data_IF_939257529022
#
_entry.id   IF_939257529022
#
_cell.length_a   1.000
_cell.length_b   1.000
_cell.length_c   1.000
_cell.angle_alpha   90.00
_cell.angle_beta   90.00
_cell.angle_gamma   90.00
#
_symmetry.space_group_name_H-M   'P 1'
#
loop_
_entity.id
_entity.type
_entity.pdbx_description
1 polymer ?
#
# COMPACT_ATOMS: atom_id res chain seq x y z
N UNK A 1 4.50 13.58 -7.99
CA UNK A 1 5.00 13.76 -9.22
C UNK A 1 4.75 13.16 -9.92
N UNK A 2 4.59 13.03 -11.09
CA UNK A 2 4.10 11.74 -12.31
C UNK A 2 5.03 10.78 -12.30
N UNK A 3 6.06 10.81 -11.97
CA UNK A 3 6.80 9.50 -11.41
C UNK A 3 8.07 9.21 -9.71
N UNK A 4 8.03 8.22 -9.03
CA UNK A 4 8.55 7.73 -8.20
C UNK A 4 9.99 7.14 -8.12
N UNK A 5 10.95 7.06 -7.51
CA UNK A 5 12.15 6.17 -7.72
C UNK A 5 11.99 4.56 -7.53
N UNK A 6 12.33 3.73 -8.57
CA UNK A 6 11.71 2.23 -8.40
C UNK A 6 12.31 2.02 -7.38
N UNK A 7 12.02 1.00 -6.37
CA UNK A 7 12.35 0.35 -5.11
C UNK A 7 12.17 -1.12 -5.47
N UNK A 8 13.25 -1.65 -5.19
CA UNK A 8 13.71 -3.66 -5.37
C UNK A 8 13.93 -3.98 -4.13
N UNK A 9 13.16 -5.05 -3.28
CA UNK A 9 13.69 -5.40 -1.94
C UNK A 9 14.15 -4.59 -0.88
N UNK A 10 13.19 -3.02 -0.78
CA UNK A 10 13.54 -1.93 0.01
C UNK A 10 14.76 -0.56 -0.03
N UNK A 11 15.61 -1.42 -1.22
CA UNK A 11 16.15 -0.86 -1.84
C UNK A 11 16.02 0.37 -3.31
N UNK A 12 16.65 1.93 -2.85
CA UNK A 12 16.31 2.25 -4.72
C UNK A 12 17.23 1.37 -5.67
N UNK A 13 16.53 1.47 -6.73
CA UNK A 13 17.00 0.14 -8.23
C UNK A 13 17.98 1.30 -8.65
N UNK A 14 19.09 0.82 -8.41
CA UNK A 14 20.42 1.66 -9.52
C UNK A 14 20.87 0.49 -10.81
N UNK A 15 20.43 1.28 -11.99
CA UNK A 15 21.05 0.99 -13.84
C UNK A 15 22.28 0.49 -13.44
N UNK A 16 23.10 -0.38 -14.59
CA UNK A 16 24.53 -0.56 -14.42
C UNK A 16 25.47 0.73 -14.97
N UNK A 17 24.40 2.05 -15.46
CA UNK A 17 24.78 2.97 -15.67
C UNK A 17 24.84 3.83 -14.71
N UNK A 18 24.98 3.58 -13.23
CA UNK A 18 25.14 4.41 -12.29
C UNK A 18 23.62 5.55 -12.20
N UNK A 19 22.65 5.59 -13.48
CA UNK A 19 21.36 6.09 -12.91
C UNK A 19 19.89 5.45 -11.87
N UNK A 20 19.16 6.24 -11.27
CA UNK A 20 18.20 5.57 -10.46
C UNK A 20 17.15 5.52 -11.55
N UNK A 21 16.86 4.18 -11.38
CA UNK A 21 15.44 3.99 -12.03
C UNK A 21 14.08 4.45 -11.83
N UNK A 22 13.50 5.08 -12.31
CA UNK A 22 11.89 5.42 -11.76
C UNK A 22 10.86 4.31 -12.64
N UNK A 23 9.97 4.30 -11.68
CA UNK A 23 8.51 4.22 -12.11
C UNK A 23 7.20 5.23 -12.31
N UNK A 24 6.72 4.73 -12.68
CA UNK A 24 5.47 6.16 -13.20
C UNK A 24 4.00 4.75 -13.47
N UNK A 25 3.19 5.43 -13.94
CA UNK A 25 1.52 4.47 -14.10
C UNK A 25 1.63 3.41 -13.21
N UNK A 26 0.56 2.49 -13.37
CA UNK A 26 0.55 1.05 -12.73
C UNK A 26 1.50 1.07 -11.78
N UNK A 27 2.79 1.05 -12.21
CA UNK A 27 3.94 0.55 -11.49
C UNK A 27 4.30 1.58 -10.30
N UNK A 28 3.87 2.66 -10.30
CA UNK A 28 4.10 3.82 -9.29
C UNK A 28 3.22 3.62 -8.21
N UNK A 29 1.87 2.97 -8.74
CA UNK A 29 0.63 2.86 -8.13
C UNK A 29 0.72 1.57 -7.07
N UNK A 30 1.40 0.30 -7.75
CA UNK A 30 1.69 -0.52 -7.20
C UNK A 30 2.86 -0.22 -5.39
N UNK A 31 3.62 0.68 -5.55
CA UNK A 31 4.71 1.02 -4.98
C UNK A 31 4.20 1.95 -3.59
N UNK A 32 3.45 2.98 -4.59
CA UNK A 32 2.82 3.84 -3.37
C UNK A 32 1.63 2.75 -2.34
N UNK A 33 1.04 1.85 -3.14
CA UNK A 33 0.17 1.34 -2.28
C UNK A 33 0.84 0.59 -1.49
N UNK A 34 1.78 -0.06 -1.88
CA UNK A 34 2.93 -1.42 -0.67
C UNK A 34 3.32 -0.04 0.50
N UNK A 35 4.37 1.18 -0.23
CA UNK A 35 4.26 1.78 1.07
C UNK A 35 3.57 2.57 1.81
N UNK A 36 2.58 2.68 1.69
CA UNK A 36 1.11 3.11 2.14
C UNK A 36 0.83 2.09 3.60
N UNK A 37 0.76 0.78 3.08
CA UNK A 37 0.14 -0.65 3.87
C UNK A 37 1.69 -0.36 4.21
N UNK A 38 2.45 -0.55 4.63
CA UNK A 38 3.91 -0.57 5.42
C UNK A 38 4.00 0.46 6.12
N UNK A 39 4.17 1.44 5.79
CA UNK A 39 4.32 3.16 6.83
C UNK A 39 3.14 3.15 8.25
N UNK A 40 3.69 3.65 9.48
CA UNK A 40 3.09 3.63 10.27
C UNK A 40 2.18 4.70 10.45
N UNK A 41 0.80 4.71 10.57
CA UNK A 41 -0.07 5.85 10.62
C UNK A 41 0.51 6.90 11.51
N UNK A 42 0.97 7.89 10.59
CA UNK A 42 0.90 9.09 12.09
C UNK A 42 2.68 9.42 11.93
N UNK A 43 3.62 8.27 11.03
CA UNK A 43 5.41 8.79 10.71
C UNK A 43 5.32 9.75 9.78
N UNK A 44 4.63 9.92 8.84
CA UNK A 44 4.98 10.78 7.65
C UNK A 44 3.82 12.15 8.46
N UNK A 45 5.34 13.29 8.97
CA UNK A 45 4.52 14.63 9.08
C UNK A 45 3.70 15.17 8.58
N UNK A 46 3.84 15.61 7.19
CA UNK A 46 3.34 16.37 6.21
C UNK A 46 2.23 15.74 5.93
N UNK A 47 1.83 14.80 5.78
CA UNK A 47 0.96 13.45 5.88
C UNK A 47 0.38 13.08 7.07
N UNK A 48 0.18 13.59 8.73
CA UNK A 48 -0.89 12.77 9.12
C UNK A 48 -1.60 11.05 9.08
N UNK A 49 -2.04 11.37 7.93
CA UNK A 49 -3.37 10.48 7.84
C UNK A 49 -2.79 9.11 6.89
N UNK A 50 -1.22 9.44 6.34
CA UNK A 50 -0.80 8.44 5.69
C UNK A 50 -0.08 7.04 6.29
N UNK A 51 -0.26 5.97 5.94
CA UNK A 51 0.18 5.05 6.29
C UNK A 51 -1.32 3.89 6.90
N UNK A 52 -0.86 2.90 7.64
CA UNK A 52 -1.92 1.83 8.27
C UNK A 52 -1.32 1.71 9.59
N UNK A 53 -2.77 0.38 10.32
CA UNK A 53 -1.79 0.18 11.46
C UNK A 53 -1.41 -1.45 11.04
N UNK A 54 -1.12 -1.83 10.11
CA UNK A 54 -1.30 -3.25 9.64
C UNK A 54 0.48 -3.53 10.24
N UNK A 55 1.34 -2.58 10.75
CA UNK A 55 3.01 -3.14 11.11
C UNK A 55 2.81 -2.51 12.72
N UNK A 56 2.02 -1.56 12.96
CA UNK A 56 1.74 -1.71 14.18
C UNK A 56 1.16 -2.80 15.52
N UNK A 57 2.00 -3.64 15.76
CA UNK A 57 1.67 -4.35 16.68
C UNK A 57 1.01 -4.22 18.03
N UNK A 58 -0.09 -4.07 18.55
CA UNK A 58 -0.41 -4.12 19.74
C UNK A 58 0.09 -5.08 20.62
N UNK A 59 0.86 -5.21 20.83
CA UNK A 59 1.61 -5.57 21.98
C UNK A 59 0.72 -6.52 23.24
N UNK A 60 0.37 -7.43 23.46
CA UNK A 60 -0.29 -8.15 24.44
C UNK A 60 -1.72 -8.39 24.19
N UNK A 61 -2.13 -8.51 22.96
CA UNK A 61 -3.51 -8.55 21.82
C UNK A 61 -3.36 -10.26 21.91
N UNK A 62 -4.23 -10.44 22.90
CA UNK A 62 -4.79 -11.99 22.80
C UNK A 62 -6.00 -12.16 22.04
N UNK A 63 -6.42 -11.25 20.53
CA UNK A 63 -7.32 -11.46 20.13
C UNK A 63 -7.90 -12.87 19.12
N UNK A 64 -8.77 -13.21 18.70
CA UNK A 64 -9.22 -14.34 17.53
C UNK A 64 -8.90 -13.92 16.27
N UNK A 65 -8.11 -14.87 15.80
CA UNK A 65 -7.62 -14.54 14.41
C UNK A 65 -8.74 -14.46 13.57
N UNK A 66 -9.85 -14.21 14.10
CA UNK A 66 -10.66 -13.77 12.56
C UNK A 66 -10.73 -12.03 12.90
N UNK A 67 -11.02 -11.79 13.97
CA UNK A 67 -10.58 -10.33 14.26
C UNK A 67 -9.81 -9.86 14.12
N UNK A 68 -8.15 -10.26 14.49
CA UNK A 68 -7.09 -9.76 13.51
C UNK A 68 -7.09 -9.40 11.86
N UNK A 69 -8.07 -10.76 11.45
CA UNK A 69 -7.77 -10.76 9.89
C UNK A 69 -8.83 -9.45 9.45
N UNK A 70 -9.61 -9.02 10.31
CA UNK A 70 -10.86 -8.12 9.67
C UNK A 70 -10.14 -6.80 10.14
N UNK A 71 -9.39 -6.50 11.64
CA UNK A 71 -8.83 -5.28 12.02
C UNK A 71 -7.74 -5.10 10.51
N UNK A 72 -6.74 -5.83 9.94
CA UNK A 72 -5.94 -5.68 9.03
C UNK A 72 -6.74 -5.34 7.92
N UNK A 73 -7.82 -6.07 7.49
CA UNK A 73 -8.53 -5.74 6.12
C UNK A 73 -8.95 -4.16 6.53
N UNK A 74 -9.68 -3.99 7.55
CA UNK A 74 -9.99 -2.63 7.50
C UNK A 74 -8.91 -1.47 7.60
N UNK A 75 -7.97 -1.29 8.55
CA UNK A 75 -6.67 -0.94 8.11
C UNK A 75 -6.20 -0.80 7.18
N UNK A 76 -6.18 -1.71 5.69
CA UNK A 76 -5.47 -1.51 4.38
C UNK A 76 -6.66 -1.26 3.95
N UNK A 77 -8.07 -1.03 4.06
CA UNK A 77 -9.27 -0.46 3.05
C UNK A 77 -8.86 1.21 3.82
N UNK A 78 -8.66 1.43 4.84
CA UNK A 78 -8.67 2.81 5.56
C UNK A 78 -7.51 3.32 5.06
N UNK A 79 -6.35 2.64 4.71
CA UNK A 79 -5.40 2.83 3.96
C UNK A 79 -5.27 3.63 2.29
N UNK A 80 -5.69 2.47 2.28
CA UNK A 80 -6.31 2.78 0.47
C UNK A 80 -6.86 3.77 -0.12
N UNK A 81 -7.86 4.02 0.93
CA UNK A 81 -8.87 5.27 0.65
C UNK A 81 -8.33 6.63 0.89
N UNK A 82 -7.01 6.82 1.92
CA UNK A 82 -6.32 7.87 2.47
C UNK A 82 -5.56 7.83 1.47
N UNK A 83 -4.98 7.26 0.76
CA UNK A 83 -4.20 6.93 -0.37
C UNK A 83 -5.36 7.80 -1.91
N UNK A 84 -6.42 7.34 -2.02
CA UNK A 84 -7.35 7.83 -3.02
C UNK A 84 -7.27 9.30 -3.13
N UNK A 85 -7.57 9.72 -1.58
CA UNK A 85 -7.58 11.24 -1.11
C UNK A 85 -6.39 12.34 -1.53
N UNK A 86 -5.81 11.74 -0.92
CA UNK A 86 -3.82 12.57 -1.75
C UNK A 86 -4.04 12.29 -2.59
N UNK A 87 -4.38 11.22 -3.64
CA UNK A 87 -4.32 11.74 -5.27
C UNK A 87 -5.08 12.40 -5.66
N UNK A 88 -6.28 12.79 -4.80
CA UNK A 88 -7.39 13.66 -5.63
C UNK A 88 -7.01 14.98 -5.27
N UNK A 89 -6.30 15.38 -4.24
CA UNK A 89 -5.45 16.20 -3.81
C UNK A 89 -4.48 16.79 -4.87
N UNK A 90 -3.44 16.14 -4.91
CA UNK A 90 -2.30 15.99 -5.64
C UNK A 90 -3.07 16.24 -7.27
N UNK A 91 -3.81 15.61 -7.87
CA UNK A 91 -4.44 16.34 -9.24
C UNK A 91 -4.91 17.48 -9.68
N UNK A 92 -4.87 18.04 -8.13
CA UNK A 92 -5.59 19.50 -8.24
C UNK A 92 -3.91 20.80 -9.05
N UNK A 93 -2.96 19.97 -8.00
CA UNK A 93 -1.38 20.84 -7.81
C UNK A 93 -0.67 19.96 -8.83
N UNK A 94 -0.75 19.18 -9.38
CA UNK A 94 0.18 18.34 -10.54
C UNK A 94 -0.14 17.31 -11.22
N UNK A 95 -0.06 16.99 -12.37
CA UNK A 95 -0.37 15.60 -13.41
C UNK A 95 -0.09 14.45 -12.79
N UNK A 96 -1.09 13.62 -12.19
CA UNK A 96 -1.05 12.80 -11.86
C UNK A 96 -1.35 11.46 -13.65
N UNK A 97 -0.56 10.37 -14.05
CA UNK A 97 -1.25 9.82 -15.08
C UNK A 97 -2.32 9.15 -14.56
N UNK A 98 -3.06 8.72 -15.69
CA UNK A 98 -4.18 7.94 -15.47
C UNK A 98 -4.36 6.44 -14.79
N UNK A 99 -3.26 6.11 -14.86
CA UNK A 99 -2.69 4.60 -14.21
C UNK A 99 -2.18 4.64 -12.87
N UNK A 100 -2.05 5.86 -12.26
CA UNK A 100 -1.86 6.31 -10.97
C UNK A 100 -3.14 6.46 -9.98
N UNK A 101 -4.15 6.92 -10.84
CA UNK A 101 -5.95 7.59 -9.92
C UNK A 101 -5.87 5.85 -9.84
N UNK A 102 -6.18 6.04 -8.68
CA UNK A 102 -7.21 4.53 -7.96
C UNK A 102 -9.09 5.66 -8.21
N UNK A 103 -9.82 4.79 -8.97
CA UNK A 103 -11.37 5.18 -9.09
C UNK A 103 -11.93 4.51 -7.98
N UNK A 104 -11.61 3.30 -7.93
CA UNK A 104 -12.58 2.30 -6.82
C UNK A 104 -11.66 1.28 -6.32
N UNK A 105 -11.79 0.51 -5.20
CA UNK A 105 -11.56 -0.80 -4.40
C UNK A 105 -12.26 -1.94 -4.80
N UNK A 106 -11.58 -2.69 -6.17
CA UNK A 106 -12.32 -3.78 -6.38
C UNK A 106 -12.04 -4.82 -5.15
N UNK A 107 -11.41 -5.05 -4.63
CA UNK A 107 -11.12 -6.25 -3.31
C UNK A 107 -10.07 -5.82 -2.33
N UNK A 108 -10.53 -6.14 -0.89
CA UNK A 108 -9.27 -6.23 -0.05
C UNK A 108 -9.52 -7.36 0.63
N UNK A 109 -8.40 -8.46 0.76
CA UNK A 109 -8.98 -9.18 1.43
C UNK A 109 -8.10 -10.13 2.60
N UNK A 110 -7.62 -10.29 3.74
CA UNK A 110 -6.43 -10.67 4.22
C UNK A 110 -6.66 -12.00 4.44
N UNK A 111 -5.66 -13.24 4.48
CA UNK A 111 -5.55 -14.86 4.71
C UNK A 111 -4.26 -14.97 5.48
N UNK A 112 -4.44 -15.49 6.56
CA UNK A 112 -3.24 -16.40 7.31
C UNK A 112 -2.64 -17.48 6.67
N UNK A 113 -1.50 -17.13 6.94
CA UNK A 113 -0.51 -18.13 6.24
C UNK A 113 -0.96 -19.73 7.01
N UNK A 114 -1.17 -20.89 6.26
CA UNK A 114 -1.49 -22.35 6.72
C UNK A 114 -0.20 -22.69 7.28
N UNK A 115 0.78 -22.63 7.25
CA UNK A 115 2.06 -23.05 8.00
C UNK A 115 2.99 -22.04 9.18
N UNK A 116 3.02 -20.68 8.45
CA UNK A 116 3.10 -19.70 9.89
C UNK A 116 2.08 -19.20 10.51
N UNK A 117 1.53 -19.34 11.74
CA UNK A 117 0.65 -18.57 11.67
C UNK A 117 0.57 -17.13 12.25
N UNK A 118 1.95 -16.69 12.36
CA UNK A 118 2.28 -15.42 12.62
C UNK A 118 2.27 -14.36 11.05
N UNK A 119 2.06 -15.39 9.94
CA UNK A 119 2.02 -14.57 8.92
C UNK A 119 0.73 -14.39 8.23
N UNK A 120 0.23 -12.94 7.85
CA UNK A 120 -0.76 -12.59 7.20
C UNK A 120 -0.39 -11.91 5.92
N UNK A 121 -1.30 -12.41 4.96
CA UNK A 121 -1.05 -11.92 3.77
C UNK A 121 -2.37 -11.16 3.02
N UNK A 122 -1.95 -10.19 2.51
CA UNK A 122 -2.85 -9.26 2.21
C UNK A 122 -2.74 -8.98 0.73
N UNK A 123 -4.15 -9.07 -0.02
CA UNK A 123 -4.48 -9.10 -1.00
C UNK A 123 -5.46 -7.70 -1.26
N UNK A 124 -4.51 -7.01 -2.08
CA UNK A 124 -5.23 -5.72 -2.59
C UNK A 124 -5.50 -5.86 -4.08
N UNK A 125 -6.74 -5.56 -4.72
CA UNK A 125 -7.06 -4.85 -5.96
C UNK A 125 -7.79 -3.90 -5.93
N UNK A 126 -7.43 -2.94 -6.54
CA UNK A 126 -8.05 -2.15 -7.22
C UNK A 126 -7.92 -1.32 -8.62
N UNK A 127 -9.10 -0.65 -9.34
CA UNK A 127 -9.07 -0.37 -10.49
C UNK A 127 -8.99 1.47 -10.39
N UNK A 128 -7.79 1.51 -11.62
CA UNK A 128 -7.56 3.28 -12.16
C UNK A 128 -8.76 3.73 -13.28
N UNK A 129 -8.40 4.69 -13.31
CA UNK A 129 -8.44 5.46 -14.31
C UNK A 129 -8.42 5.36 -15.96
N UNK A 130 -7.49 4.29 -15.92
CA UNK A 130 -7.43 3.47 -16.97
C UNK A 130 -8.50 2.04 -17.57
N UNK A 131 -9.33 1.95 -16.35
CA UNK A 131 -9.90 0.88 -16.48
C UNK A 131 -9.06 -0.39 -16.37
N UNK A 132 -7.67 -0.38 -15.62
CA UNK A 132 -7.14 -1.77 -15.51
C UNK A 132 -7.28 -2.09 -13.67
N UNK A 133 -7.17 -3.08 -13.67
CA UNK A 133 -7.22 -3.36 -12.33
C UNK A 133 -6.04 -3.75 -12.08
N UNK A 134 -5.06 -3.07 -11.37
CA UNK A 134 -4.21 -3.53 -10.15
C UNK A 134 -4.10 -3.87 -8.94
N UNK A 135 -3.52 -5.29 -8.91
CA UNK A 135 -3.26 -6.19 -8.19
C UNK A 135 -2.09 -6.74 -7.32
N UNK A 136 -1.86 -6.98 -6.13
CA UNK A 136 -0.60 -6.46 -5.01
C UNK A 136 -1.08 -7.20 -3.89
N UNK A 137 -0.06 -8.16 -3.22
CA UNK A 137 -0.60 -9.21 -2.40
C UNK A 137 1.27 -8.81 -1.36
N UNK A 138 1.42 -8.71 0.22
CA UNK A 138 1.71 -8.25 0.97
C UNK A 138 1.77 -9.31 2.00
N UNK A 139 3.23 -10.39 2.34
CA UNK A 139 2.92 -10.66 3.41
C UNK A 139 3.23 -9.74 4.69
N UNK A 140 2.73 -9.97 5.83
CA UNK A 140 3.32 -9.22 6.67
C UNK A 140 3.48 -9.94 7.94
N UNK A 141 4.60 -10.22 9.14
CA UNK A 141 4.67 -10.72 10.01
C UNK A 141 3.85 -10.16 11.38
N UNK A 142 2.96 -10.74 12.05
CA UNK A 142 2.51 -10.34 13.77
C UNK A 142 3.59 -10.69 14.36
N UNK A 143 4.74 -10.37 15.28
CA UNK A 143 5.31 -10.30 16.28
C UNK A 143 4.66 -10.85 17.82
#
# INVERSE_FOLDING_TARGET
MSFDLALERGDIKIRSNGSVNIVTGNAKLRQDIIKILLTELGDNKFHPKYGSYIGALQIGYHADNKLVSLDLENSARKAVRNLMSLQRSQSRKQTLTPGELIIDIVNISVSRDDVDPRLYNIFVSVLTQELTEVRDNITVRIA
#
